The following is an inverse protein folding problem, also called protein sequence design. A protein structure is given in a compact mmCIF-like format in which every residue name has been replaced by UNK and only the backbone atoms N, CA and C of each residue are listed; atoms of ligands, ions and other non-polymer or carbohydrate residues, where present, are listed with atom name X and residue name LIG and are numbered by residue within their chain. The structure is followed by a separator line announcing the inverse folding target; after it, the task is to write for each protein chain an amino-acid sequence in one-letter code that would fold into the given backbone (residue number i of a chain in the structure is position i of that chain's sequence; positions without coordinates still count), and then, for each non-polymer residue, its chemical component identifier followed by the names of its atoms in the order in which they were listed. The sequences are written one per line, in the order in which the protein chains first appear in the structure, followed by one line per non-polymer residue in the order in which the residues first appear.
data_IF_374016078052
#
_entry.id   IF_374016078052
#
_cell.length_a   1.000
_cell.length_b   1.000
_cell.length_c   1.000
_cell.angle_alpha   90.00
_cell.angle_beta   90.00
_cell.angle_gamma   90.00
#
_symmetry.space_group_name_H-M   'P 1'
#
loop_
_entity.id
_entity.type
_entity.pdbx_description
1 polymer ?
#
# COMPACT_ATOMS: atom_id res chain seq x y z
N UNK A 1 6.21 -17.77 13.39
CA UNK A 1 5.36 -16.72 13.57
C UNK A 1 4.51 -17.04 11.83
N UNK A 2 3.18 -17.11 12.02
CA UNK A 2 2.50 -17.42 10.82
C UNK A 2 2.05 -15.76 10.09
N UNK A 3 1.84 -16.47 8.57
CA UNK A 3 1.34 -15.55 7.89
C UNK A 3 0.36 -15.83 7.01
N UNK A 4 -0.13 -14.82 6.82
CA UNK A 4 -1.50 -14.95 6.20
C UNK A 4 -2.01 -13.93 5.48
N UNK A 5 -2.37 -14.81 4.21
CA UNK A 5 -3.06 -13.64 3.04
C UNK A 5 -4.56 -13.21 3.40
N UNK A 6 -4.24 -11.89 3.68
CA UNK A 6 -5.43 -11.31 3.59
C UNK A 6 -6.69 -11.24 2.39
N UNK A 7 -8.09 -12.04 2.68
CA UNK A 7 -8.87 -12.23 1.69
C UNK A 7 -10.14 -11.91 2.04
N UNK A 8 -10.23 -10.45 1.86
CA UNK A 8 -11.72 -9.74 2.33
C UNK A 8 -12.75 -10.68 0.58
N UNK A 9 -14.08 -11.00 1.61
CA UNK A 9 -14.83 -11.17 0.51
C UNK A 9 -15.51 -9.90 -0.45
N UNK A 10 -15.66 -8.63 0.15
CA UNK A 10 -15.59 -7.69 -0.67
C UNK A 10 -14.45 -6.63 -0.57
N UNK A 11 -14.12 -6.21 -1.95
CA UNK A 11 -13.08 -5.48 -1.97
C UNK A 11 -13.53 -4.35 -2.88
N UNK A 12 -13.60 -3.04 -2.25
CA UNK A 12 -13.79 -1.99 -3.32
C UNK A 12 -12.61 -2.04 -4.20
N UNK A 13 -12.64 -1.30 -5.27
CA UNK A 13 -12.38 -0.43 -6.73
C UNK A 13 -11.59 -2.14 -7.03
N UNK A 14 -11.40 -3.51 -6.54
CA UNK A 14 -10.53 -4.53 -7.24
C UNK A 14 -11.23 -4.13 -9.07
N UNK A 15 -10.13 -3.81 -9.84
CA UNK A 15 -9.81 -4.21 -10.95
C UNK A 15 -9.56 -5.26 -11.29
N UNK A 16 -10.05 -6.46 -12.32
CA UNK A 16 -9.39 -7.70 -12.57
C UNK A 16 -8.61 -7.79 -13.98
N UNK A 17 -8.78 -6.82 -14.54
CA UNK A 17 -7.95 -6.48 -15.81
C UNK A 17 -6.24 -6.24 -15.17
N UNK A 18 -6.64 -4.90 -14.13
CA UNK A 18 -5.06 -4.64 -13.31
C UNK A 18 -4.73 -5.47 -12.37
N UNK A 19 -5.28 -6.19 -12.04
CA UNK A 19 -4.82 -7.69 -10.98
C UNK A 19 -4.02 -8.50 -11.49
N UNK A 20 -4.89 -9.15 -13.08
CA UNK A 20 -4.27 -10.11 -13.65
C UNK A 20 -2.55 -9.47 -14.64
N UNK A 21 -2.29 -8.08 -15.33
CA UNK A 21 -1.31 -7.52 -15.37
C UNK A 21 -0.07 -7.49 -14.37
N UNK A 22 -1.07 -7.22 -13.67
CA UNK A 22 0.07 -7.01 -12.04
C UNK A 22 1.11 -8.51 -11.36
N UNK A 23 0.49 -9.38 -11.90
CA UNK A 23 0.65 -10.69 -11.74
C UNK A 23 1.69 -11.15 -12.70
N UNK A 24 1.24 -10.76 -14.47
CA UNK A 24 1.91 -11.26 -15.33
C UNK A 24 2.98 -11.32 -14.85
N UNK A 25 3.40 -9.34 -14.62
CA UNK A 25 4.50 -8.60 -14.16
C UNK A 25 5.13 -8.98 -13.08
N UNK A 26 4.39 -9.24 -11.71
CA UNK A 26 5.43 -9.96 -10.89
C UNK A 26 5.75 -11.12 -10.98
N UNK A 27 5.20 -12.44 -11.55
CA UNK A 27 5.75 -13.34 -12.40
C UNK A 27 7.22 -13.08 -13.11
N UNK A 28 7.07 -12.18 -14.03
CA UNK A 28 8.18 -11.96 -15.02
C UNK A 28 9.40 -11.26 -13.78
N UNK A 29 9.22 -10.47 -12.76
CA UNK A 29 10.26 -10.30 -11.44
C UNK A 29 10.31 -11.12 -11.06
N UNK A 30 10.09 -12.47 -11.37
CA UNK A 30 10.65 -13.64 -10.32
C UNK A 30 9.65 -14.30 -9.11
N UNK A 31 8.72 -13.61 -9.00
CA UNK A 31 7.32 -14.40 -8.26
C UNK A 31 7.12 -15.57 -8.33
N UNK A 32 7.12 -16.61 -7.84
CA UNK A 32 6.71 -17.88 -8.23
C UNK A 32 5.28 -18.02 -8.27
N UNK A 33 4.70 -18.58 -9.65
CA UNK A 33 3.84 -19.25 -9.92
C UNK A 33 2.44 -19.40 -8.87
N UNK A 34 3.48 -20.71 -7.70
CA UNK A 34 2.67 -21.55 -6.63
C UNK A 34 2.22 -19.91 -5.99
N UNK A 35 3.34 -19.06 -5.65
CA UNK A 35 2.67 -17.93 -4.58
C UNK A 35 1.69 -17.16 -5.32
N UNK A 36 1.72 -17.01 -6.49
CA UNK A 36 1.09 -15.47 -6.88
C UNK A 36 -0.78 -16.46 -7.27
N UNK A 37 -0.75 -17.57 -7.69
CA UNK A 37 -1.41 -18.57 -7.59
C UNK A 37 -2.62 -18.91 -5.99
N UNK A 38 -1.22 -18.80 -5.08
CA UNK A 38 -1.56 -19.06 -3.31
C UNK A 38 -2.76 -17.99 -3.40
N UNK A 39 -1.83 -16.85 -3.45
CA UNK A 39 -2.47 -15.33 -3.54
C UNK A 39 -3.79 -14.80 -4.19
N UNK A 40 -3.95 -15.00 -5.25
CA UNK A 40 -4.76 -14.94 -6.06
C UNK A 40 -4.82 -13.28 -6.70
N UNK A 41 -3.96 -12.47 -6.44
CA UNK A 41 -3.47 -11.35 -6.51
C UNK A 41 -4.11 -10.36 -4.98
N UNK A 42 -3.90 -11.09 -4.47
CA UNK A 42 -4.42 -10.53 -2.97
C UNK A 42 -3.15 -9.85 -2.01
N UNK A 43 -2.90 -8.77 -1.95
CA UNK A 43 -1.24 -8.31 -1.57
C UNK A 43 -1.59 -7.83 0.17
N UNK A 44 -2.65 -7.42 0.79
CA UNK A 44 -2.96 -7.49 2.00
C UNK A 44 -2.41 -8.76 2.55
N UNK A 45 -1.38 -8.48 3.65
CA UNK A 45 -0.75 -9.94 4.70
C UNK A 45 -0.98 -9.36 6.07
N UNK A 46 -0.94 -10.23 7.45
CA UNK A 46 -0.42 -10.26 8.32
C UNK A 46 0.57 -11.01 8.66
N UNK A 47 1.47 -10.65 9.72
CA UNK A 47 1.94 -11.51 10.09
C UNK A 47 2.15 -11.97 12.03
N UNK A 48 1.41 -12.56 12.65
CA UNK A 48 1.42 -12.75 13.63
C UNK A 48 2.77 -13.77 14.37
N UNK A 49 2.63 -12.98 15.37
CA UNK A 49 4.06 -13.50 16.50
C UNK A 49 3.01 -13.84 18.02
N UNK A 50 3.66 -14.86 18.26
CA UNK A 50 2.83 -14.98 19.87
C UNK A 50 4.10 -15.31 20.85
N UNK A 51 4.52 -14.72 21.84
CA UNK A 51 5.64 -15.12 22.84
C UNK A 51 5.64 -16.50 23.80
N UNK A 52 3.96 -17.06 23.81
CA UNK A 52 3.87 -18.05 24.48
C UNK A 52 3.68 -16.85 25.86
N UNK A 53 3.87 -15.68 26.11
CA UNK A 53 3.81 -15.31 27.54
C UNK A 53 2.47 -14.59 27.33
N UNK A 54 1.52 -14.17 28.64
CA UNK A 54 0.47 -13.63 28.77
C UNK A 54 0.66 -12.21 28.87
N UNK A 55 -0.05 -11.15 27.68
CA UNK A 55 0.01 -10.21 27.85
C UNK A 55 -1.07 -9.29 26.57
N UNK A 56 -0.70 -8.33 26.31
CA UNK A 56 -1.46 -8.04 25.42
C UNK A 56 -1.41 -8.21 23.71
N UNK A 57 -2.00 -7.91 22.77
CA UNK A 57 -2.09 -8.21 21.64
C UNK A 57 -1.88 -6.68 20.89
N UNK A 58 -0.81 -6.88 20.80
CA UNK A 58 -0.25 -5.16 19.96
C UNK A 58 -0.05 -5.71 17.83
N UNK A 59 -0.88 -4.63 17.28
CA UNK A 59 -1.09 -4.32 16.12
C UNK A 59 0.24 -3.40 15.43
N UNK A 60 1.06 -3.35 14.71
CA UNK A 60 1.87 -2.48 13.46
C UNK A 60 1.00 -2.26 12.48
N UNK A 61 0.08 -1.15 12.22
CA UNK A 61 0.22 -1.15 10.39
C UNK A 61 1.31 -0.48 9.74
N UNK A 62 1.69 -0.74 8.89
CA UNK A 62 2.71 -0.65 7.77
C UNK A 62 1.65 -0.22 6.21
N UNK A 63 1.68 0.13 5.83
CA UNK A 63 1.20 0.84 4.24
C UNK A 63 2.44 0.05 3.29
N UNK A 64 2.22 -0.04 1.99
CA UNK A 64 3.24 -0.87 1.22
C UNK A 64 3.16 -0.86 -0.04
N UNK A 65 1.43 0.31 -0.50
CA UNK A 65 1.43 0.34 -1.93
C UNK A 65 2.25 1.96 -2.59
N UNK A 66 2.34 2.17 -3.70
CA UNK A 66 3.19 3.11 -4.57
C UNK A 66 2.22 4.12 -5.32
N UNK A 67 2.60 5.22 -5.53
CA UNK A 67 1.91 6.01 -5.62
C UNK A 67 1.89 6.04 -7.44
N UNK A 68 1.07 6.45 -8.83
CA UNK A 68 1.25 6.45 -10.21
C UNK A 68 2.05 7.77 -10.89
N UNK A 69 3.61 7.78 -10.34
CA UNK A 69 4.60 9.10 -10.46
C UNK A 69 5.53 8.80 -11.25
N UNK A 70 6.19 9.06 -12.46
CA UNK A 70 7.37 8.72 -12.85
C UNK A 70 8.44 9.04 -11.36
N UNK A 71 9.28 8.15 -11.55
CA UNK A 71 10.71 8.35 -10.62
C UNK A 71 11.64 8.96 -11.50
N UNK A 72 12.85 10.02 -11.09
CA UNK A 72 13.49 10.55 -11.27
C UNK A 72 14.87 9.93 -11.54
N UNK A 73 15.21 9.14 -13.01
CA UNK A 73 16.20 7.80 -13.64
C UNK A 73 17.64 8.95 -13.24
N UNK A 74 18.40 9.38 -12.88
CA UNK A 74 19.65 10.49 -12.75
C UNK A 74 20.06 10.77 -11.69
N UNK A 75 21.42 11.06 -11.85
CA UNK A 75 22.17 11.08 -10.75
C UNK A 75 22.04 11.85 -9.41
N UNK A 76 21.56 12.73 -9.68
CA UNK A 76 20.74 14.15 -9.19
C UNK A 76 19.59 13.18 -7.46
N UNK A 77 19.29 12.28 -8.36
CA UNK A 77 18.48 11.39 -7.36
C UNK A 77 19.11 10.75 -6.72
N UNK A 78 19.02 10.23 -5.34
CA UNK A 78 20.19 9.58 -4.54
C UNK A 78 18.90 8.15 -4.79
N UNK A 79 17.90 7.57 -5.08
CA UNK A 79 17.71 6.29 -5.28
C UNK A 79 18.40 5.96 -6.45
N UNK A 80 18.25 6.73 -7.60
CA UNK A 80 19.27 6.15 -9.05
C UNK A 80 20.64 6.35 -9.11
N UNK A 81 20.85 6.79 -8.04
CA UNK A 81 22.28 7.14 -8.13
C UNK A 81 23.10 5.81 -7.38
N UNK A 82 22.20 5.14 -6.26
CA UNK A 82 22.57 4.45 -5.55
C UNK A 82 21.73 3.35 -6.28
N UNK A 83 20.92 2.93 -7.46
CA UNK A 83 20.71 1.64 -7.81
C UNK A 83 19.51 1.08 -7.16
N UNK A 84 18.52 2.01 -6.50
CA UNK A 84 17.33 0.94 -5.82
C UNK A 84 16.68 2.07 -5.78
N UNK A 85 16.22 2.79 -6.95
CA UNK A 85 14.89 3.45 -7.84
C UNK A 85 13.91 2.54 -8.59
N UNK A 86 12.59 2.88 -8.90
CA UNK A 86 12.14 2.34 -9.34
C UNK A 86 12.14 1.31 -10.75
N UNK A 87 12.20 0.09 -10.79
CA UNK A 87 12.25 -0.66 -11.77
C UNK A 87 11.02 -0.74 -13.09
N UNK A 88 9.85 -0.18 -12.39
CA UNK A 88 8.65 0.03 -12.96
C UNK A 88 8.01 1.01 -13.63
N UNK A 89 8.52 1.68 -14.48
CA UNK A 89 7.81 3.09 -15.38
C UNK A 89 6.64 3.48 -15.08
N UNK A 90 6.68 4.83 -14.36
CA UNK A 90 5.13 5.16 -13.70
C UNK A 90 5.12 5.06 -12.21
N UNK A 91 5.62 4.56 -11.77
CA UNK A 91 5.69 4.07 -10.31
C UNK A 91 7.03 4.75 -9.20
N UNK A 92 6.16 5.00 -8.28
CA UNK A 92 7.20 5.32 -7.36
C UNK A 92 6.42 5.50 -5.73
N UNK A 93 7.69 5.66 -4.83
CA UNK A 93 7.48 5.24 -3.67
C UNK A 93 7.39 6.70 -3.25
N UNK A 94 7.26 7.65 -3.89
CA UNK A 94 7.32 9.29 -3.56
C UNK A 94 6.39 9.56 -2.22
N UNK A 95 5.73 8.75 -1.52
CA UNK A 95 4.98 8.72 -0.27
C UNK A 95 5.59 7.97 0.65
N UNK A 96 6.80 7.48 0.79
CA UNK A 96 7.66 6.37 1.32
C UNK A 96 6.92 5.26 1.88
N UNK A 97 6.43 4.47 1.36
CA UNK A 97 5.69 2.98 2.05
C UNK A 97 6.56 2.13 2.06
N UNK A 98 7.79 2.44 0.73
CA UNK A 98 8.62 2.01 1.25
C UNK A 98 9.66 1.56 2.15
N UNK A 99 10.06 2.31 2.95
CA UNK A 99 10.50 2.62 4.14
C UNK A 99 9.44 2.40 5.11
N UNK A 100 8.05 2.44 5.07
CA UNK A 100 7.25 1.81 6.24
C UNK A 100 7.51 0.37 5.94
N UNK A 101 7.32 0.04 4.86
CA UNK A 101 7.51 -1.62 4.37
C UNK A 101 8.68 -2.73 4.90
N UNK A 102 9.85 -1.58 4.81
CA UNK A 102 11.19 -1.82 5.64
C UNK A 102 11.45 -1.82 6.89
N UNK A 103 10.60 -0.70 7.60
CA UNK A 103 10.21 -0.96 9.30
C UNK A 103 10.15 -1.56 9.33
N UNK A 104 8.48 -2.68 9.50
CA UNK A 104 8.01 -3.58 9.30
C UNK A 104 8.76 -4.93 9.43
N UNK A 105 9.90 -5.04 8.05
CA UNK A 105 10.29 -6.36 8.31
C UNK A 105 11.28 -6.07 9.21
N UNK A 106 12.57 -5.09 9.53
CA UNK A 106 12.99 -5.07 10.21
C UNK A 106 12.53 -5.20 11.83
N UNK A 107 10.93 -4.76 12.26
CA UNK A 107 10.46 -5.10 13.78
C UNK A 107 10.19 -6.28 13.37
N UNK A 108 9.57 -7.23 12.01
CA UNK A 108 9.55 -8.63 12.52
C UNK A 108 10.66 -9.57 12.78
N UNK A 109 12.22 -8.90 12.33
CA UNK A 109 12.88 -9.21 12.87
C UNK A 109 13.50 -9.08 14.18
N UNK A 110 13.91 -7.83 14.19
CA UNK A 110 13.71 -7.34 15.89
C UNK A 110 12.81 -8.41 17.20
N UNK A 111 11.49 -8.96 17.01
CA UNK A 111 10.39 -8.98 17.81
C UNK A 111 10.92 -10.82 17.86
N UNK A 112 11.40 -11.49 16.39
CA UNK A 112 11.96 -12.24 16.72
C UNK A 112 13.51 -12.78 17.56
N UNK A 113 14.26 -12.02 17.38
CA UNK A 113 15.13 -11.71 18.03
C UNK A 113 15.50 -11.43 19.98
N UNK A 114 14.12 -10.97 20.21
CA UNK A 114 13.58 -10.61 21.47
C UNK A 114 12.46 -11.20 22.20
N UNK A 115 11.78 -12.07 21.19
CA UNK A 115 10.83 -12.62 22.03
C UNK A 115 10.93 -13.42 23.54
N UNK A 116 11.85 -13.91 23.51
CA UNK A 116 12.16 -14.11 25.07
C UNK A 116 11.75 -12.89 26.08
N UNK A 117 12.09 -11.46 25.79
CA UNK A 117 11.90 -10.52 26.80
C UNK A 117 10.48 -9.73 26.49
N UNK A 118 10.07 -10.24 25.23
CA UNK A 118 8.65 -9.89 25.14
C UNK A 118 7.36 -11.24 25.63
N UNK A 119 6.12 -9.64 25.83
CA UNK A 119 4.82 -10.48 26.18
C UNK A 119 3.96 -10.25 25.67
N UNK A 120 2.77 -11.10 25.18
CA UNK A 120 1.68 -11.05 24.40
C UNK A 120 2.05 -11.12 22.95
N UNK A 121 0.64 -11.32 22.30
CA UNK A 121 1.20 -11.23 20.39
C UNK A 121 1.24 -10.20 19.91
N UNK A 122 2.10 -10.04 19.05
CA UNK A 122 2.42 -8.99 18.01
C UNK A 122 1.47 -9.22 16.70
N UNK A 123 0.65 -8.08 15.66
CA UNK A 123 0.26 -8.29 14.54
C UNK A 123 1.18 -7.62 14.23
N UNK A 124 1.97 -7.76 13.05
CA UNK A 124 1.86 -6.88 11.85
C UNK A 124 1.33 -6.71 10.71
N UNK A 125 0.65 -5.78 10.50
CA UNK A 125 -0.52 -5.59 9.28
C UNK A 125 0.50 -4.94 8.06
N UNK A 126 0.46 -5.52 6.85
CA UNK A 126 0.82 -5.06 5.34
C UNK A 126 -0.24 -4.35 5.01
N UNK A 127 -0.73 -3.20 4.60
CA UNK A 127 -2.00 -2.81 4.06
C UNK A 127 -1.39 -2.42 2.59
N UNK A 128 -2.21 -2.44 1.80
CA UNK A 128 -1.74 -2.31 0.14
C UNK A 128 -2.84 -1.22 0.38
N UNK A 129 -2.57 -0.15 -0.81
CA UNK A 129 -3.84 0.41 -1.34
C UNK A 129 -4.50 1.80 -0.70
N UNK A 130 -3.54 1.82 0.17
CA UNK A 130 -3.67 3.16 0.95
C UNK A 130 -3.84 4.46 0.32
N UNK A 131 -2.78 4.87 -0.92
CA UNK A 131 -3.40 5.96 -1.84
C UNK A 131 -4.81 5.86 -2.43
N UNK A 132 -5.57 5.22 -2.52
CA UNK A 132 -6.54 5.16 -3.04
C UNK A 132 -7.75 5.07 -1.80
N UNK A 133 -6.88 4.83 -0.86
CA UNK A 133 -8.36 4.91 1.14
C UNK A 133 -9.12 3.98 0.31
N UNK A 134 -8.61 2.36 0.12
CA UNK A 134 -9.14 1.08 -0.14
C UNK A 134 -8.84 0.28 0.66
N UNK A 135 -7.47 -0.40 1.00
CA UNK A 135 -7.25 -1.15 1.58
C UNK A 135 -7.46 -1.36 2.66
N UNK A 136 -7.47 -0.55 3.98
CA UNK A 136 -7.55 -0.55 5.15
C UNK A 136 -9.21 -0.79 5.94
N UNK A 137 -10.30 -0.53 5.01
CA UNK A 137 -11.40 -0.42 5.27
C UNK A 137 -11.65 -2.58 4.82
N UNK A 138 -11.58 -3.24 3.82
CA UNK A 138 -11.59 -4.32 4.12
C UNK A 138 -10.63 -5.59 4.85
N UNK A 139 -9.67 -5.09 5.26
CA UNK A 139 -8.78 -5.70 6.06
C UNK A 139 -9.54 -5.49 7.69
N UNK A 140 -9.87 -4.36 7.65
CA UNK A 140 -10.75 -4.24 8.96
C UNK A 140 -12.39 -5.13 8.87
N UNK A 141 -12.97 -5.20 7.64
CA UNK A 141 -14.01 -5.97 7.53
C UNK A 141 -13.65 -7.68 7.50
N UNK A 142 -12.52 -7.90 7.19
CA UNK A 142 -11.81 -8.62 7.84
C UNK A 142 -11.29 -9.44 8.59
N UNK A 143 -11.45 -8.84 9.85
CA UNK A 143 -11.17 -8.86 11.35
C UNK A 143 -10.30 -8.58 11.79
N UNK A 144 -9.22 -7.70 10.79
CA UNK A 144 -7.79 -7.92 11.11
C UNK A 144 -6.95 -7.29 12.31
N UNK A 145 -8.41 -6.51 12.64
CA UNK A 145 -7.58 -5.26 13.87
C UNK A 145 -9.18 -6.16 15.42
N UNK A 146 -9.82 -6.70 15.35
CA UNK A 146 -11.29 -6.89 16.07
C UNK A 146 -10.45 -7.09 17.70
N UNK A 147 -9.35 -8.25 17.51
CA UNK A 147 -8.62 -8.48 18.29
C UNK A 147 -7.45 -7.74 19.07
N UNK A 148 -7.11 -6.29 18.64
CA UNK A 148 -6.44 -5.82 19.39
C UNK A 148 -6.34 -4.92 20.54
N UNK A 149 -5.45 -4.65 21.33
CA UNK A 149 -5.30 -4.42 22.95
C UNK A 149 -5.04 -2.62 22.16
N UNK A 150 -3.77 -2.78 21.79
CA UNK A 150 -2.85 -1.68 20.97
C UNK A 150 -2.90 -1.63 19.53
N UNK A 151 -3.12 -0.24 19.06
CA UNK A 151 -2.89 -0.38 17.39
C UNK A 151 -1.70 1.03 17.37
N UNK A 152 -0.59 0.57 16.30
CA UNK A 152 0.15 1.49 16.17
C UNK A 152 0.12 1.35 14.24
N UNK A 153 0.41 2.97 13.86
CA UNK A 153 0.80 3.12 12.63
C UNK A 153 1.60 4.12 12.64
N UNK A 154 2.03 4.79 11.67
CA UNK A 154 3.34 5.99 11.74
C UNK A 154 3.00 6.29 10.19
N UNK A 155 3.88 7.53 9.86
CA UNK A 155 3.95 7.90 8.50
C UNK A 155 5.66 8.99 8.32
N UNK A 156 6.02 8.32 7.66
CA UNK A 156 7.87 9.05 7.68
C UNK A 156 7.24 10.39 7.00
N UNK A 157 8.23 11.21 6.93
CA UNK A 157 8.50 12.74 6.75
C UNK A 157 7.47 14.09 7.11
N UNK A 158 6.32 13.53 7.15
CA UNK A 158 5.18 14.84 7.65
C UNK A 158 5.29 15.37 8.87
N UNK A 159 5.65 16.24 8.54
CA UNK A 159 6.05 17.64 9.47
C UNK A 159 7.28 17.61 10.35
N UNK A 160 7.87 16.70 10.50
CA UNK A 160 8.77 16.73 11.42
C UNK A 160 10.66 16.48 10.97
N UNK A 161 11.57 16.69 11.72
CA UNK A 161 12.49 16.73 11.31
C UNK A 161 13.29 15.53 11.50
N UNK A 162 14.68 15.53 10.70
CA UNK A 162 15.54 14.00 11.09
C UNK A 162 15.65 13.95 12.27
N UNK A 163 15.06 12.54 13.06
CA UNK A 163 15.33 12.13 14.35
C UNK A 163 14.65 12.84 15.26
N UNK A 164 12.92 13.34 14.66
CA UNK A 164 12.15 13.70 15.31
C UNK A 164 10.72 12.65 15.43
N UNK A 165 10.04 12.48 16.35
CA UNK A 165 8.60 11.93 16.27
C UNK A 165 7.48 12.62 16.64
N UNK A 166 6.50 12.53 15.88
CA UNK A 166 5.28 13.18 16.33
C UNK A 166 3.57 12.36 16.83
N UNK A 167 2.81 12.76 17.62
CA UNK A 167 2.00 12.03 17.87
C UNK A 167 0.47 13.06 17.24
N UNK A 168 -0.10 12.74 16.23
CA UNK A 168 -1.24 13.27 16.06
C UNK A 168 -2.64 13.46 17.22
N UNK A 169 -2.85 13.88 16.95
CA UNK A 169 -3.58 14.91 18.53
C UNK A 169 -5.27 14.47 17.80
N UNK A 170 -5.15 14.14 16.27
CA UNK A 170 -6.59 14.64 15.53
C UNK A 170 -6.74 13.85 14.54
N UNK A 171 -7.60 13.70 14.13
CA UNK A 171 -7.65 12.37 13.10
C UNK A 171 -7.26 13.36 10.89
N UNK A 172 -6.73 12.46 10.65
CA UNK A 172 -6.68 12.38 9.58
C UNK A 172 -7.55 13.29 8.66
N UNK A 173 -7.15 14.05 7.33
CA UNK A 173 -8.58 14.47 6.08
C UNK A 173 -9.05 13.55 5.57
N UNK A 174 -10.39 13.71 5.62
CA UNK A 174 -11.36 12.98 4.68
C UNK A 174 -11.21 13.68 3.11
N UNK A 175 -11.04 12.69 2.50
CA UNK A 175 -10.62 12.47 0.93
C UNK A 175 -11.96 12.26 0.32
N UNK A 176 -12.17 12.56 -0.99
CA UNK A 176 -13.09 12.02 -1.86
C UNK A 176 -12.24 12.36 -2.77
N UNK A 177 -12.20 11.08 -4.07
CA UNK A 177 -11.67 10.45 -4.78
C UNK A 177 -12.66 10.62 -6.45
N UNK A 178 -12.42 11.88 -7.38
CA UNK A 178 -13.54 11.66 -8.17
C UNK A 178 -12.92 12.09 -9.39
N UNK A 179 -13.19 10.38 -10.17
CA UNK A 179 -13.35 10.86 -11.93
C UNK A 179 -14.21 11.30 -12.62
N UNK A 180 -13.60 12.12 -13.56
CA UNK A 180 -14.90 12.81 -14.53
C UNK A 180 -14.49 12.45 -16.12
N UNK A 181 -14.76 12.04 -16.83
CA UNK A 181 -14.78 11.68 -18.29
C UNK A 181 -15.55 12.91 -19.05
N UNK A 182 -15.04 13.24 -19.95
CA UNK A 182 -16.18 13.94 -20.87
C UNK A 182 -15.85 13.55 -22.18
N UNK A 183 -16.84 12.97 -23.08
CA UNK A 183 -16.63 12.49 -24.18
C UNK A 183 -17.44 13.47 -25.89
N UNK A 184 -16.51 13.95 -26.45
CA UNK A 184 -16.95 14.65 -27.39
C UNK A 184 -17.01 13.82 -28.56
N UNK A 185 -17.20 14.60 -30.06
CA UNK A 185 -17.45 14.42 -30.95
C UNK A 185 -16.52 15.44 -31.78
N UNK A 186 -15.18 14.88 -32.49
CA UNK A 186 -14.39 16.37 -33.35
C UNK A 186 -14.93 16.42 -34.13
N UNK A 187 -15.20 17.88 -34.73
CA UNK A 187 -15.56 18.08 -36.12
C UNK A 187 -14.71 19.44 -37.19
N UNK A 188 -14.26 19.76 -37.91
CA UNK A 188 -13.75 20.43 -38.40
C UNK A 188 -14.46 21.73 -38.14
N UNK A 189 -14.19 22.86 -37.83
CA UNK A 189 -14.82 24.37 -37.12
C UNK A 189 -15.42 24.86 -38.18
N UNK A 190 -14.91 25.07 -39.37
CA UNK A 190 -15.14 25.95 -40.78
C UNK A 190 -16.12 24.68 -41.15
N UNK A 191 -15.93 23.75 -41.81
CA UNK A 191 -16.45 23.28 -42.81
C UNK A 191 -18.32 22.78 -42.48
N UNK A 192 -17.85 21.69 -40.86
CA UNK A 192 -19.08 20.92 -40.67
C UNK A 192 -18.97 21.08 -39.14
N UNK A 193 -19.37 22.22 -38.63
CA UNK A 193 -19.16 22.58 -37.11
C UNK A 193 -20.65 21.40 -36.72
N UNK A 194 -21.59 21.79 -37.08
CA UNK A 194 -22.88 20.73 -36.66
C UNK A 194 -22.54 19.59 -36.40
N UNK A 195 -21.57 19.21 -37.61
CA UNK A 195 -21.13 17.18 -36.73
C UNK A 195 -20.62 17.32 -35.89
N UNK A 196 -19.62 18.40 -34.74
CA UNK A 196 -19.34 18.23 -33.45
C UNK A 196 -19.88 18.52 -32.60
N UNK A 197 -19.60 17.98 -31.38
CA UNK A 197 -20.11 18.19 -29.69
C UNK A 197 -18.48 18.09 -29.20
N UNK A 198 -18.96 19.00 -28.41
CA UNK A 198 -18.03 19.44 -27.59
C UNK A 198 -18.09 18.58 -25.98
N UNK A 199 -16.82 18.10 -26.03
CA UNK A 199 -16.96 17.46 -24.67
C UNK A 199 -16.88 18.13 -23.31
N UNK A 200 -17.12 19.64 -23.46
CA UNK A 200 -17.01 20.43 -22.00
C UNK A 200 -18.14 20.89 -21.92
N UNK A 201 -19.03 20.89 -22.88
CA UNK A 201 -20.76 21.77 -22.91
C UNK A 201 -21.80 21.03 -23.22
#
# INVERSE_FOLDING_TARGET
MGLDVIRPEAVMGRNAELVEKAMVRAAEHGVPESFLKATGGYTGLTADFDTGCEGPVTGFRFDMDCVLVEELHDASHLPAAEGFDSEIPGHMHACGHDAHTATGVTLAHWITDHKDELKGRFRLIFQPAEEGTRGAAPMAAAGVVDDLNWFFGAHVGCNCRIGEASVVKKGFLATTKIDIEFTGVPSHAGSDPEKGRSALM
#
